data_IF_028604151634
#
_entry.id   IF_028604151634
#
_cell.length_a   1.000
_cell.length_b   1.000
_cell.length_c   1.000
_cell.angle_alpha   90.00
_cell.angle_beta   90.00
_cell.angle_gamma   90.00
#
_symmetry.space_group_name_H-M   'P 1'
#
loop_
_entity.id
_entity.type
_entity.pdbx_description
1 polymer ?
#
# COMPACT_ATOMS: atom_id res chain seq x y z
N UNK A 1 -28.46 27.08 19.93
CA UNK A 1 -27.91 27.46 19.06
C UNK A 1 -26.21 27.25 18.95
N UNK A 2 -25.64 27.77 20.41
CA UNK A 2 -24.43 27.86 19.75
C UNK A 2 -23.59 26.09 19.77
N UNK A 3 -24.37 25.28 20.98
CA UNK A 3 -23.82 24.24 20.88
C UNK A 3 -24.12 23.28 19.80
N UNK A 4 -25.27 23.61 18.88
CA UNK A 4 -24.90 22.74 17.98
C UNK A 4 -24.25 23.13 16.80
N UNK A 5 -23.99 24.73 16.42
CA UNK A 5 -23.13 24.91 15.81
C UNK A 5 -21.40 24.63 16.06
N UNK A 6 -21.33 24.29 17.48
CA UNK A 6 -19.77 23.82 18.13
C UNK A 6 -19.63 22.39 17.85
N UNK A 7 -21.32 21.39 18.15
CA UNK A 7 -20.84 20.72 17.83
C UNK A 7 -20.58 20.05 15.97
N UNK A 8 -21.62 20.52 15.08
CA UNK A 8 -21.57 20.35 13.33
C UNK A 8 -20.13 20.84 13.36
N UNK A 9 -19.20 22.17 13.49
CA UNK A 9 -18.11 22.58 13.31
C UNK A 9 -17.18 21.66 13.83
N UNK A 10 -17.31 20.63 15.44
CA UNK A 10 -16.60 19.57 15.98
C UNK A 10 -16.64 18.36 14.71
N UNK A 11 -17.70 17.97 14.49
CA UNK A 11 -17.42 16.84 13.40
C UNK A 11 -17.16 16.96 12.17
N UNK A 12 -17.73 17.89 11.27
CA UNK A 12 -17.15 18.86 9.89
C UNK A 12 -15.19 18.84 10.27
N UNK A 13 -14.47 19.11 11.22
CA UNK A 13 -13.13 18.86 11.82
C UNK A 13 -12.60 17.49 11.80
N UNK A 14 -13.16 17.05 12.69
CA UNK A 14 -12.91 15.57 12.86
C UNK A 14 -13.14 14.45 11.59
N UNK A 15 -13.95 14.57 10.46
CA UNK A 15 -14.28 14.06 9.34
C UNK A 15 -13.21 14.62 8.38
N UNK A 16 -12.78 15.77 8.45
CA UNK A 16 -11.77 16.23 7.47
C UNK A 16 -10.38 15.76 7.64
N UNK A 17 -10.38 15.65 9.48
CA UNK A 17 -8.60 15.40 9.98
C UNK A 17 -8.86 13.13 9.58
N UNK A 18 -10.03 12.77 9.97
CA UNK A 18 -9.93 11.24 10.13
C UNK A 18 -10.36 10.80 7.70
N UNK A 19 -10.80 11.94 7.35
CA UNK A 19 -10.96 11.36 6.13
C UNK A 19 -9.62 11.09 5.07
N UNK A 20 -8.37 11.93 5.64
CA UNK A 20 -7.11 11.58 4.95
C UNK A 20 -6.84 10.02 5.54
N UNK A 21 -6.49 9.79 6.81
CA UNK A 21 -6.36 8.60 7.42
C UNK A 21 -7.93 7.41 6.48
N UNK A 22 -8.63 7.82 6.16
CA UNK A 22 -9.32 6.52 5.29
C UNK A 22 -8.90 6.17 4.62
N UNK A 23 -8.22 7.36 3.31
CA UNK A 23 -7.13 7.40 2.04
C UNK A 23 -6.25 6.65 2.04
N UNK A 24 -5.20 6.69 3.56
CA UNK A 24 -4.53 5.80 3.88
C UNK A 24 -3.76 4.94 4.00
N UNK A 25 -5.01 3.81 3.02
CA UNK A 25 -4.28 2.47 3.00
C UNK A 25 -4.82 1.85 1.28
N UNK A 26 -5.53 3.10 0.77
CA UNK A 26 -6.05 2.85 -0.70
C UNK A 26 -5.19 3.50 -2.06
N UNK A 27 -4.25 4.13 -1.77
CA UNK A 27 -3.84 5.27 -2.62
C UNK A 27 -2.51 4.78 -3.66
N UNK A 28 -1.33 3.96 -2.76
CA UNK A 28 -0.42 3.62 -3.53
C UNK A 28 -0.98 2.69 -4.65
N UNK A 29 -0.97 3.25 -5.81
CA UNK A 29 -0.92 1.96 -7.17
C UNK A 29 0.25 1.13 -6.61
N UNK A 30 -0.23 -0.03 -6.80
CA UNK A 30 0.62 -1.43 -5.82
C UNK A 30 2.09 -1.11 -6.59
N UNK A 31 2.53 -1.14 -5.39
CA UNK A 31 4.27 -0.75 -5.76
C UNK A 31 4.66 -1.83 -7.10
N UNK A 32 4.13 -3.04 -6.50
CA UNK A 32 3.90 -4.02 -7.15
C UNK A 32 4.21 -4.40 -8.90
N UNK A 33 2.97 -3.11 -9.18
CA UNK A 33 2.65 -2.88 -10.75
C UNK A 33 3.95 -2.46 -11.43
N UNK A 34 4.28 -0.89 -10.73
CA UNK A 34 5.62 -0.64 -11.29
C UNK A 34 6.53 -1.20 -11.01
N UNK A 35 7.01 -2.11 -9.80
CA UNK A 35 8.08 -3.17 -9.86
C UNK A 35 8.37 -4.14 -11.20
N UNK A 36 6.82 -4.58 -11.72
CA UNK A 36 6.97 -5.54 -12.92
C UNK A 36 7.89 -5.14 -13.87
N UNK A 37 7.65 -3.68 -13.86
CA UNK A 37 8.21 -2.90 -15.38
C UNK A 37 9.63 -2.71 -15.43
N UNK A 38 10.06 -2.61 -13.65
CA UNK A 38 11.41 -2.34 -13.66
C UNK A 38 12.30 -3.94 -13.66
N UNK A 39 11.41 -4.77 -13.61
CA UNK A 39 12.43 -6.39 -14.04
C UNK A 39 12.60 -6.55 -14.93
N UNK A 40 11.28 -6.60 -15.74
CA UNK A 40 11.45 -6.47 -17.39
C UNK A 40 12.50 -5.87 -17.62
N UNK A 41 12.83 -4.49 -17.50
CA UNK A 41 13.64 -4.36 -18.13
C UNK A 41 15.24 -4.67 -17.84
N UNK A 42 15.42 -4.94 -16.58
CA UNK A 42 16.61 -5.62 -16.37
C UNK A 42 16.80 -7.17 -16.50
N UNK A 43 15.77 -7.78 -16.67
CA UNK A 43 16.04 -9.02 -17.71
C UNK A 43 16.86 -8.74 -19.22
N UNK A 44 16.45 -7.49 -19.74
CA UNK A 44 16.40 -7.02 -20.56
C UNK A 44 18.15 -6.64 -21.18
N UNK A 45 18.12 -5.64 -19.83
CA UNK A 45 19.81 -5.12 -19.70
C UNK A 45 20.64 -6.33 -19.83
N UNK A 46 20.55 -7.95 -19.20
CA UNK A 46 21.02 -8.66 -18.79
C UNK A 46 21.25 -9.58 -19.89
N UNK A 47 20.44 -9.47 -20.87
CA UNK A 47 20.49 -9.80 -22.19
C UNK A 47 21.07 -9.00 -23.25
N UNK A 48 21.58 -7.80 -22.77
CA UNK A 48 22.09 -6.89 -23.52
C UNK A 48 23.27 -7.13 -22.92
N UNK A 49 24.21 -6.99 -21.74
CA UNK A 49 25.38 -7.79 -21.87
C UNK A 49 25.69 -8.52 -21.57
N UNK A 50 24.82 -9.89 -22.03
CA UNK A 50 24.98 -11.02 -22.61
C UNK A 50 25.43 -11.10 -24.32
N UNK A 51 24.88 -10.69 -25.18
CA UNK A 51 25.01 -10.64 -26.30
C UNK A 51 26.17 -9.15 -26.36
N UNK A 52 26.62 -8.77 -25.83
CA UNK A 52 27.72 -7.70 -25.56
C UNK A 52 29.17 -8.36 -25.24
N UNK A 53 29.21 -9.65 -24.97
CA UNK A 53 29.92 -10.58 -24.06
C UNK A 53 30.48 -9.38 -22.69
N UNK A 54 29.86 -8.66 -21.94
CA UNK A 54 30.10 -8.13 -20.91
C UNK A 54 30.11 -9.01 -19.83
N UNK A 55 29.41 -9.50 -19.81
CA UNK A 55 28.78 -10.57 -18.33
C UNK A 55 28.87 -12.14 -19.04
N UNK A 56 29.17 -13.03 -19.16
CA UNK A 56 29.83 -14.84 -18.92
C UNK A 56 27.88 -15.21 -19.34
N UNK A 57 28.20 -16.37 -19.71
CA UNK A 57 26.97 -17.40 -19.81
C UNK A 57 26.27 -17.51 -18.84
N UNK A 58 27.15 -17.92 -17.49
CA UNK A 58 26.91 -18.40 -15.97
C UNK A 58 26.26 -17.11 -15.72
N UNK A 59 27.26 -15.88 -15.37
CA UNK A 59 26.55 -15.08 -14.63
C UNK A 59 25.57 -14.48 -15.05
N UNK A 60 25.08 -14.55 -16.53
CA UNK A 60 23.84 -13.97 -17.02
C UNK A 60 22.88 -15.09 -16.53
N UNK A 61 22.98 -16.45 -16.27
CA UNK A 61 21.76 -17.52 -15.81
C UNK A 61 21.62 -16.77 -14.23
N UNK A 62 22.44 -16.60 -13.62
CA UNK A 62 22.19 -16.90 -12.47
C UNK A 62 21.77 -15.58 -12.32
N UNK A 63 21.62 -14.33 -12.63
CA UNK A 63 21.27 -12.93 -12.74
C UNK A 63 19.92 -13.14 -12.63
N UNK A 64 19.43 -13.87 -13.90
CA UNK A 64 18.34 -14.17 -14.42
C UNK A 64 17.57 -15.02 -13.13
N UNK A 65 18.05 -16.12 -12.65
CA UNK A 65 17.27 -16.47 -11.77
C UNK A 65 16.56 -15.99 -10.05
N UNK A 66 18.30 -14.96 -10.22
CA UNK A 66 17.83 -14.27 -8.68
C UNK A 66 16.72 -12.82 -9.19
N UNK A 67 16.64 -12.34 -10.58
CA UNK A 67 15.36 -11.66 -10.88
C UNK A 67 14.45 -12.57 -10.26
N UNK A 68 14.07 -13.26 -11.09
CA UNK A 68 12.84 -14.15 -11.08
C UNK A 68 12.66 -14.54 -9.39
N UNK A 69 13.16 -14.48 -9.10
CA UNK A 69 13.44 -14.60 -6.92
C UNK A 69 12.65 -13.86 -6.49
N UNK A 70 13.03 -12.28 -7.06
CA UNK A 70 12.82 -10.88 -6.83
C UNK A 70 11.51 -10.50 -6.83
N UNK A 71 11.40 -10.88 -8.06
CA UNK A 71 9.92 -10.82 -8.12
C UNK A 71 8.40 -11.70 -7.97
N UNK A 72 8.84 -13.14 -7.70
CA UNK A 72 7.85 -14.14 -6.87
C UNK A 72 7.77 -13.81 -5.48
N UNK A 73 8.83 -12.89 -4.90
CA UNK A 73 8.89 -12.02 -3.52
C UNK A 73 8.18 -10.95 -3.36
N UNK A 74 8.15 -10.29 -4.36
CA UNK A 74 7.43 -9.16 -4.52
C UNK A 74 5.99 -9.27 -5.17
N UNK A 75 5.62 -10.36 -5.71
CA UNK A 75 4.08 -10.78 -5.72
C UNK A 75 3.67 -11.56 -4.03
N UNK A 76 4.45 -12.07 -3.65
CA UNK A 76 4.20 -12.85 -2.40
C UNK A 76 3.71 -11.91 -1.61
N UNK A 77 4.00 -10.24 -1.67
CA UNK A 77 3.84 -9.36 -0.38
C UNK A 77 2.90 -8.83 -1.07
N UNK A 78 2.94 -8.56 -1.85
CA UNK A 78 1.14 -8.02 -2.79
C UNK A 78 -0.09 -8.96 -2.30
N UNK A 79 0.03 -10.61 -2.24
CA UNK A 79 -0.52 -10.85 -1.89
C UNK A 79 -1.17 -10.76 -0.58
N UNK A 80 -0.31 -10.87 0.17
CA UNK A 80 -0.11 -10.89 1.64
C UNK A 80 -0.29 -8.88 2.09
N UNK A 81 -0.63 -8.58 1.60
CA UNK A 81 -1.46 -7.18 1.82
C UNK A 81 -2.46 -6.84 1.51
N UNK A 82 -3.08 -7.98 0.87
CA UNK A 82 -4.29 -7.84 0.47
C UNK A 82 -5.00 -7.58 2.26
N UNK A 83 -5.84 -6.29 2.36
CA UNK A 83 -6.56 -5.96 3.62
C UNK A 83 -7.25 -6.79 3.92
N UNK A 84 -6.88 -7.08 5.24
CA UNK A 84 -7.52 -7.70 6.01
C UNK A 84 -8.35 -7.17 6.39
N UNK A 85 -10.16 -6.99 6.00
CA UNK A 85 -10.98 -6.58 6.61
C UNK A 85 -11.33 -6.49 8.27
N UNK A 86 -10.34 -5.44 8.96
CA UNK A 86 -10.63 -4.89 10.42
C UNK A 86 -11.67 -4.73 10.58
N UNK A 87 -13.07 -5.23 10.73
CA UNK A 87 -14.33 -4.44 11.26
C UNK A 87 -14.13 -3.32 11.75
N UNK A 88 -15.18 -2.92 12.09
CA UNK A 88 -15.21 -1.10 12.72
C UNK A 88 -15.59 -2.20 13.57
N UNK A 89 -14.53 -2.24 14.73
CA UNK A 89 -15.69 -2.00 16.11
C UNK A 89 -15.69 -0.55 16.50
N UNK A 90 -16.93 -0.48 16.28
CA UNK A 90 -17.84 0.97 16.61
C UNK A 90 -16.93 1.37 18.00
N UNK A 91 -16.78 2.72 17.95
CA UNK A 91 -16.47 3.61 19.33
C UNK A 91 -17.79 3.54 20.09
N UNK A 92 -18.12 3.04 20.46
CA UNK A 92 -19.87 3.06 21.34
C UNK A 92 -19.62 3.25 22.95
N UNK A 93 -18.60 3.99 22.81
CA UNK A 93 -18.79 4.92 24.28
C UNK A 93 -18.93 5.69 24.59
N UNK A 94 -18.90 7.23 23.31
CA UNK A 94 -19.13 8.44 22.95
C UNK A 94 -20.58 9.00 23.24
N UNK A 95 -21.65 8.43 22.44
CA UNK A 95 -23.04 8.19 22.78
C UNK A 95 -23.58 8.16 24.02
N UNK A 96 -23.18 7.55 25.23
CA UNK A 96 -23.00 7.12 26.68
C UNK A 96 -23.20 8.32 27.35
N UNK A 97 -22.26 9.40 27.55
CA UNK A 97 -22.15 10.70 27.82
C UNK A 97 -23.12 12.04 27.74
N UNK A 98 -23.74 11.86 27.00
CA UNK A 98 -25.10 12.47 26.26
C UNK A 98 -26.74 12.63 27.13
N UNK A 99 -26.69 10.81 27.05
CA UNK A 99 -27.57 10.53 28.22
C UNK A 99 -27.78 10.91 29.23
N UNK A 100 -26.58 11.16 29.90
CA UNK A 100 -26.43 11.35 31.52
C UNK A 100 -26.51 12.32 32.04
N UNK A 101 -27.07 13.88 31.27
CA UNK A 101 -26.76 15.26 31.18
C UNK A 101 -28.29 15.99 30.43
N UNK A 102 -29.13 14.77 30.71
CA UNK A 102 -30.48 15.25 29.88
C UNK A 102 -31.37 15.53 31.54
#
# INVERSE_FOLDING_TARGET
MFWILAAALTAITALAILSPLRRGRGGAAPAAAYDLRVYRDQLAEVERDLDRGVIGPDDAQRLRAEIGRKVLDADRRAALSAPAARGGRALWPAVALVAMLA
#
